data_IF_424501900692
#
_entry.id   IF_424501900692
#
_cell.length_a   1.000
_cell.length_b   1.000
_cell.length_c   1.000
_cell.angle_alpha   90.00
_cell.angle_beta   90.00
_cell.angle_gamma   90.00
#
_symmetry.space_group_name_H-M   'P 1'
#
loop_
_entity.id
_entity.type
_entity.pdbx_description
1 polymer ?
#
# COMPACT_ATOMS: atom_id res chain seq x y z
N UNK A 1 2.40 12.13 -22.17
CA UNK A 1 2.16 11.42 -21.17
C UNK A 1 0.89 12.43 -20.46
N UNK A 2 -0.03 11.86 -20.17
CA UNK A 2 -1.30 12.83 -19.27
C UNK A 2 -1.28 12.83 -18.04
N UNK A 3 -2.12 12.93 -17.42
CA UNK A 3 -2.25 12.97 -16.22
C UNK A 3 -2.52 11.59 -15.57
N UNK A 4 -4.10 11.45 -16.84
CA UNK A 4 -4.53 10.13 -16.46
C UNK A 4 -3.48 8.83 -16.55
N UNK A 5 -2.72 8.60 -17.62
CA UNK A 5 -1.72 7.74 -17.93
C UNK A 5 -0.69 7.35 -16.46
N UNK A 6 -0.24 8.71 -16.01
CA UNK A 6 0.63 8.13 -14.71
C UNK A 6 -0.81 8.02 -13.99
N UNK A 7 -1.08 8.53 -13.61
CA UNK A 7 -2.67 7.49 -12.50
C UNK A 7 -2.77 5.99 -12.69
N UNK A 8 -3.07 5.50 -14.41
CA UNK A 8 -3.20 4.18 -14.27
C UNK A 8 -1.90 3.35 -14.58
N UNK A 9 -0.84 3.66 -14.74
CA UNK A 9 0.46 3.26 -13.97
C UNK A 9 0.61 3.27 -12.38
N UNK A 10 0.32 4.06 -11.47
CA UNK A 10 0.23 3.91 -10.22
C UNK A 10 -0.64 2.88 -9.60
N UNK A 11 -2.27 2.87 -10.19
CA UNK A 11 -3.16 1.96 -9.83
C UNK A 11 -2.73 0.59 -10.26
N UNK A 12 -2.05 0.22 -11.50
CA UNK A 12 -1.30 -1.08 -12.40
C UNK A 12 -0.48 -1.51 -11.35
N UNK A 13 0.21 -0.89 -10.35
CA UNK A 13 0.74 -1.59 -8.94
C UNK A 13 0.19 -1.81 -7.87
N UNK A 14 -1.46 -2.02 -7.62
CA UNK A 14 -2.25 -1.87 -6.70
C UNK A 14 -3.01 -3.35 -6.68
N UNK A 15 -3.08 -4.00 -5.69
CA UNK A 15 -4.63 -4.87 -5.93
C UNK A 15 -5.62 -4.71 -6.42
N UNK A 16 -6.37 -6.01 -7.45
CA UNK A 16 -7.73 -5.45 -7.92
C UNK A 16 -8.55 -4.68 -7.47
N UNK A 17 -8.85 -5.48 -5.59
CA UNK A 17 -9.67 -4.76 -4.87
C UNK A 17 -9.11 -3.04 -4.76
N UNK A 18 -8.57 -2.50 -4.53
CA UNK A 18 -8.07 -1.43 -4.59
C UNK A 18 -8.35 -0.66 -5.66
N UNK A 19 -8.15 -0.93 -7.14
CA UNK A 19 -7.68 -0.36 -8.31
C UNK A 19 -9.50 -0.49 -8.66
N UNK A 20 -9.84 -1.90 -8.44
CA UNK A 20 -11.56 -1.33 -8.90
C UNK A 20 -12.57 -1.05 -7.95
N UNK A 21 -12.02 -0.39 -6.89
CA UNK A 21 -12.92 0.59 -5.80
C UNK A 21 -13.34 1.60 -6.21
N UNK A 22 -14.32 2.27 -5.59
CA UNK A 22 -14.62 3.63 -6.00
C UNK A 22 -14.12 4.90 -6.06
N UNK A 23 -13.66 5.14 -4.83
CA UNK A 23 -12.35 5.92 -4.80
C UNK A 23 -10.97 5.66 -5.56
N UNK A 24 -10.42 4.61 -6.27
CA UNK A 24 -10.18 4.55 -7.76
C UNK A 24 -10.90 5.60 -9.08
N UNK A 25 -12.07 5.12 -8.93
CA UNK A 25 -12.97 6.11 -10.01
C UNK A 25 -12.88 7.32 -9.79
N UNK A 26 -13.03 7.63 -8.45
CA UNK A 26 -12.97 9.36 -8.14
C UNK A 26 -11.43 9.62 -8.76
N UNK A 27 -10.04 9.38 -8.36
CA UNK A 27 -8.91 9.28 -8.87
C UNK A 27 -8.78 9.41 -10.12
N UNK A 28 -9.64 8.86 -11.01
CA UNK A 28 -9.82 9.18 -12.22
C UNK A 28 -10.63 10.23 -13.15
N UNK A 29 -11.58 10.06 -13.08
CA UNK A 29 -12.43 11.40 -12.72
C UNK A 29 -11.95 12.98 -12.76
N UNK A 30 -10.52 12.76 -11.29
CA UNK A 30 -10.40 14.04 -11.38
C UNK A 30 -9.05 13.78 -12.40
N UNK A 31 -8.18 13.05 -12.63
CA UNK A 31 -7.12 13.26 -13.63
C UNK A 31 -7.92 13.55 -15.00
N UNK A 32 -9.13 13.18 -15.38
CA UNK A 32 -9.86 13.63 -16.43
C UNK A 32 -10.10 14.82 -17.06
N UNK A 33 -10.20 15.79 -15.37
CA UNK A 33 -10.76 16.71 -15.05
C UNK A 33 -9.81 17.49 -15.27
N UNK A 34 -8.06 17.15 -14.57
CA UNK A 34 -6.99 18.10 -15.27
C UNK A 34 -6.43 17.52 -16.82
N UNK A 35 -6.64 16.64 -17.27
CA UNK A 35 -6.60 16.25 -19.13
C UNK A 35 -7.22 17.48 -19.70
N UNK A 36 -8.77 17.66 -19.16
CA UNK A 36 -9.67 18.07 -20.08
C UNK A 36 -9.11 19.51 -19.96
N UNK A 37 -8.55 20.18 -18.84
CA UNK A 37 -8.24 21.72 -18.77
C UNK A 37 -8.92 22.52 -17.74
N UNK A 38 -8.11 22.81 -17.00
CA UNK A 38 -9.10 23.31 -15.47
C UNK A 38 -8.43 24.51 -15.48
N UNK A 39 -9.19 25.78 -15.06
CA UNK A 39 -8.51 27.25 -14.63
C UNK A 39 -7.26 26.93 -13.40
N UNK A 40 -6.39 27.97 -13.54
CA UNK A 40 -4.88 27.68 -12.94
C UNK A 40 -5.12 27.55 -11.13
N UNK A 41 -6.39 27.76 -10.38
CA UNK A 41 -6.60 28.31 -9.55
C UNK A 41 -7.22 26.48 -8.98
N UNK A 42 -7.95 26.05 -9.86
CA UNK A 42 -8.79 24.78 -9.66
C UNK A 42 -7.74 23.81 -10.05
N UNK A 43 -6.69 23.56 -11.02
CA UNK A 43 -5.73 22.96 -11.11
C UNK A 43 -5.13 22.18 -9.83
N UNK A 44 -4.44 23.48 -9.33
CA UNK A 44 -4.12 23.22 -8.33
C UNK A 44 -4.62 22.30 -6.99
N UNK A 45 -5.72 22.84 -6.68
CA UNK A 45 -6.85 22.19 -5.96
C UNK A 45 -7.05 20.62 -6.56
N UNK A 46 -6.93 20.56 -7.45
CA UNK A 46 -7.75 18.94 -8.36
C UNK A 46 -6.18 17.80 -8.25
N UNK A 47 -5.21 18.71 -8.33
CA UNK A 47 -4.14 17.96 -8.02
C UNK A 47 -3.64 18.09 -6.96
N UNK A 48 -3.95 18.22 -5.67
CA UNK A 48 -4.10 18.12 -4.33
C UNK A 48 -4.48 17.10 -3.98
N UNK A 49 -6.23 17.02 -4.37
CA UNK A 49 -6.89 16.47 -4.40
C UNK A 49 -6.60 14.66 -4.50
N UNK A 50 -5.96 14.92 -5.84
CA UNK A 50 -5.50 13.51 -6.37
C UNK A 50 -4.26 12.98 -5.90
N UNK A 51 -3.59 13.19 -4.72
CA UNK A 51 -2.30 13.40 -3.99
C UNK A 51 -2.89 12.64 -2.81
N UNK A 52 -4.10 13.24 -2.15
CA UNK A 52 -4.75 12.80 -1.17
C UNK A 52 -5.34 11.46 -1.65
N UNK A 53 -6.09 11.27 -2.58
CA UNK A 53 -6.67 10.32 -3.26
C UNK A 53 -5.59 8.65 -3.21
N UNK A 54 -4.50 9.59 -3.89
CA UNK A 54 -3.71 8.74 -4.25
C UNK A 54 -2.80 7.54 -2.64
N UNK A 55 -2.64 8.70 -1.37
CA UNK A 55 -2.10 8.22 -0.29
C UNK A 55 -3.51 7.17 0.38
N UNK A 56 -4.55 7.54 0.05
CA UNK A 56 -5.70 6.67 0.71
C UNK A 56 -5.87 5.16 0.10
N UNK A 57 -5.32 5.24 -1.40
CA UNK A 57 -5.66 4.22 -1.85
C UNK A 57 -4.76 3.23 -1.64
N UNK A 58 -3.27 4.02 -1.37
CA UNK A 58 -2.09 3.01 -0.64
C UNK A 58 -2.28 2.40 0.23
N UNK A 59 -2.69 3.15 1.46
CA UNK A 59 -2.93 2.93 2.64
C UNK A 59 -4.12 1.79 2.57
N UNK A 60 -5.44 1.65 1.57
CA UNK A 60 -5.64 0.64 1.26
C UNK A 60 -5.12 -0.38 0.72
N UNK A 61 -4.05 -0.46 0.02
CA UNK A 61 -3.34 -1.42 -0.67
C UNK A 61 -2.90 -1.87 0.74
N UNK A 62 -2.28 -1.52 1.14
CA UNK A 62 -1.38 -2.07 2.45
C UNK A 62 -2.40 -2.70 3.11
N UNK A 63 -3.46 -2.59 3.29
CA UNK A 63 -4.80 -3.09 4.05
C UNK A 63 -5.30 -4.43 3.55
N UNK A 64 -5.62 -4.73 2.31
CA UNK A 64 -5.79 -5.89 1.41
C UNK A 64 -4.76 -6.93 1.95
N UNK A 65 -5.34 -7.55 2.91
CA UNK A 65 -4.12 -9.10 2.77
C UNK A 65 -3.56 -9.61 1.83
N UNK A 66 -2.64 -9.21 1.47
CA UNK A 66 -2.07 -9.81 -0.24
C UNK A 66 -2.66 -11.74 0.04
N UNK A 67 -2.78 -11.96 -1.05
CA UNK A 67 -2.56 -13.76 -1.23
C UNK A 67 -1.24 -14.14 -1.08
N UNK A 68 -0.77 -13.58 0.79
CA UNK A 68 0.06 -14.37 1.22
C UNK A 68 -0.03 -15.14 0.72
N UNK A 69 1.32 -15.88 0.22
CA UNK A 69 1.55 -17.13 -0.20
C UNK A 69 1.96 -17.59 1.15
N UNK A 70 1.54 -18.45 1.84
CA UNK A 70 1.46 -19.14 3.58
C UNK A 70 2.89 -19.27 3.39
N UNK A 71 3.90 -19.47 2.74
CA UNK A 71 5.59 -19.85 2.69
C UNK A 71 6.00 -18.27 2.59
N UNK A 72 5.51 -16.58 2.45
CA UNK A 72 5.89 -15.78 2.80
C UNK A 72 5.72 -15.26 3.94
N UNK A 73 4.47 -15.19 5.01
CA UNK A 73 4.14 -15.79 6.06
C UNK A 73 4.67 -16.44 7.04
N UNK A 74 5.03 -17.85 6.65
CA UNK A 74 5.94 -18.20 7.49
C UNK A 74 7.46 -18.02 7.75
N UNK A 75 7.75 -17.24 6.53
CA UNK A 75 9.26 -16.90 6.48
C UNK A 75 9.42 -15.29 7.03
N UNK A 76 8.20 -14.46 7.42
CA UNK A 76 8.56 -13.52 8.39
C UNK A 76 8.03 -13.82 10.07
N UNK A 77 7.49 -14.69 9.72
CA UNK A 77 7.02 -15.42 10.94
C UNK A 77 8.49 -15.78 12.08
N UNK A 78 9.17 -16.77 10.98
CA UNK A 78 10.10 -17.25 11.22
C UNK A 78 11.65 -16.59 11.43
N UNK A 79 11.64 -15.02 10.81
CA UNK A 79 12.70 -14.29 11.14
C UNK A 79 12.32 -13.33 11.98
N UNK A 80 11.17 -13.03 12.54
CA UNK A 80 11.19 -12.38 13.54
C UNK A 80 11.44 -13.39 15.00
N UNK A 81 11.10 -14.70 14.79
CA UNK A 81 11.42 -15.58 15.86
C UNK A 81 13.16 -16.25 16.45
N UNK A 82 13.77 -15.94 15.38
CA UNK A 82 15.58 -16.23 15.31
C UNK A 82 16.15 -15.04 15.80
N UNK A 83 16.04 -13.79 15.91
CA UNK A 83 16.72 -12.19 16.21
C UNK A 83 16.19 -12.56 17.90
N UNK A 84 15.57 -13.53 18.54
CA UNK A 84 15.46 -13.61 19.83
C UNK A 84 15.91 -14.56 21.04
N UNK A 85 17.16 -14.18 21.09
CA UNK A 85 17.97 -14.75 22.11
C UNK A 85 18.81 -16.28 21.49
N UNK A 86 19.94 -16.24 21.92
CA UNK A 86 20.87 -17.79 22.93
C UNK A 86 20.26 -17.23 23.70
N UNK A 87 19.42 -18.82 24.40
CA UNK A 87 19.03 -19.19 25.78
C UNK A 87 20.11 -19.46 26.20
N UNK A 88 21.08 -18.83 27.39
CA UNK A 88 22.03 -19.29 28.01
C UNK A 88 20.91 -20.40 28.73
N UNK A 89 21.95 -21.78 28.51
CA UNK A 89 21.43 -23.02 29.94
C UNK A 89 21.57 -22.47 30.73
N UNK A 90 20.34 -23.16 31.72
CA UNK A 90 20.71 -22.90 32.87
C UNK A 90 19.82 -24.01 33.49
N UNK A 91 20.21 -25.33 33.56
CA UNK A 91 20.03 -26.28 34.67
C UNK A 91 21.11 -26.21 36.00
N UNK A 92 20.52 -25.32 37.04
CA UNK A 92 19.83 -25.86 37.83
C UNK A 92 20.46 -27.07 38.37
N UNK A 93 21.06 -26.44 39.64
CA UNK A 93 21.87 -27.54 41.25
C UNK A 93 20.99 -28.20 41.12
N UNK A 94 21.27 -29.14 42.05
CA UNK A 94 20.22 -30.22 42.97
C UNK A 94 21.13 -31.28 43.01
N UNK A 95 21.63 -31.49 44.46
CA UNK A 95 22.13 -33.12 45.22
C UNK A 95 22.46 -34.42 45.21
N UNK A 96 23.69 -34.29 45.82
CA UNK A 96 23.58 -35.00 47.00
C UNK A 96 24.87 -34.30 48.08
#
# INVERSE_FOLDING_TARGET
>A
MSVRDALEADLGEMPPAVRDSALAAVARNLADTLDAGCGARDCAAVAKEIRVVLAELRTMADRVPGEADPIDELSRRGADRITDAPVPDRAAGGGR
#
